data_IF_850274006255
#
_entry.id   IF_850274006255
#
_cell.length_a   1.000
_cell.length_b   1.000
_cell.length_c   1.000
_cell.angle_alpha   90.00
_cell.angle_beta   90.00
_cell.angle_gamma   90.00
#
_symmetry.space_group_name_H-M   'P 1'
#
loop_
_entity.id
_entity.type
_entity.pdbx_description
1 polymer ?
#
# COMPACT_ATOMS: atom_id res chain seq x y z
N UNK A 1 -2.22 -24.18 -24.05
CA UNK A 1 -2.27 -25.70 -23.78
C UNK A 1 -1.94 -25.82 -22.29
N UNK A 2 -0.51 -25.33 -21.91
CA UNK A 2 -0.09 -26.02 -20.19
C UNK A 2 -1.57 -25.22 -19.19
N UNK A 3 -1.85 -24.37 -19.46
CA UNK A 3 -2.75 -23.79 -18.29
C UNK A 3 -3.97 -24.85 -18.78
N UNK A 4 -4.13 -25.14 -19.75
CA UNK A 4 -5.97 -25.94 -20.35
C UNK A 4 -5.30 -27.13 -19.70
N UNK A 5 -4.04 -28.01 -19.36
CA UNK A 5 -3.86 -29.16 -18.44
C UNK A 5 -4.15 -28.86 -17.06
N UNK A 6 -3.82 -27.85 -16.54
CA UNK A 6 -3.59 -27.60 -15.48
C UNK A 6 -5.24 -27.33 -14.65
N UNK A 7 -6.09 -26.79 -15.26
CA UNK A 7 -7.60 -26.55 -15.53
C UNK A 7 -8.12 -27.79 -15.38
N UNK A 8 -7.48 -28.77 -16.25
CA UNK A 8 -8.49 -30.67 -16.55
C UNK A 8 -8.20 -31.28 -15.42
N UNK A 9 -6.69 -30.74 -14.48
CA UNK A 9 -6.22 -31.69 -13.92
C UNK A 9 -6.56 -31.23 -12.12
N UNK A 10 -6.73 -30.11 -12.31
CA UNK A 10 -7.76 -29.16 -10.78
C UNK A 10 -9.58 -29.29 -11.26
N UNK A 11 -9.60 -29.81 -11.95
CA UNK A 11 -11.35 -29.67 -11.97
C UNK A 11 -11.99 -28.53 -11.96
N UNK A 12 -11.32 -27.35 -12.17
CA UNK A 12 -11.48 -25.78 -11.93
C UNK A 12 -10.76 -25.46 -12.98
N UNK A 13 -11.59 -24.11 -12.98
CA UNK A 13 -11.30 -22.75 -14.74
C UNK A 13 -10.23 -21.96 -13.76
N UNK A 14 -9.70 -21.43 -14.26
CA UNK A 14 -8.03 -20.85 -13.55
C UNK A 14 -8.53 -19.58 -14.35
N UNK A 15 -9.12 -19.55 -15.36
CA UNK A 15 -9.61 -18.20 -15.98
C UNK A 15 -10.62 -17.43 -16.51
N UNK A 16 -11.62 -17.32 -16.61
CA UNK A 16 -12.75 -16.42 -17.35
C UNK A 16 -12.23 -15.86 -18.22
N UNK A 17 -12.87 -16.48 -19.85
CA UNK A 17 -12.46 -15.84 -21.06
C UNK A 17 -13.62 -15.21 -21.73
N UNK A 18 -13.54 -13.80 -21.65
CA UNK A 18 -14.70 -13.15 -22.47
C UNK A 18 -13.82 -13.07 -23.84
N UNK A 19 -14.70 -12.65 -24.72
CA UNK A 19 -14.14 -11.95 -25.79
C UNK A 19 -13.14 -10.68 -25.87
N UNK A 20 -13.07 -9.65 -25.01
CA UNK A 20 -12.62 -8.72 -24.72
C UNK A 20 -11.24 -8.98 -23.99
N UNK A 21 -11.24 -9.93 -23.14
CA UNK A 21 -10.34 -10.02 -21.53
C UNK A 21 -10.43 -10.89 -20.77
N UNK A 22 -9.16 -11.73 -20.49
CA UNK A 22 -8.87 -12.76 -19.89
C UNK A 22 -8.61 -12.22 -18.43
N UNK A 23 -9.64 -12.88 -17.60
CA UNK A 23 -9.58 -12.19 -16.10
C UNK A 23 -9.26 -13.89 -15.28
N UNK A 24 -8.94 -13.89 -13.94
CA UNK A 24 -8.58 -14.67 -12.98
C UNK A 24 -9.94 -15.07 -12.43
N UNK A 25 -9.72 -16.33 -12.60
CA UNK A 25 -11.29 -17.10 -11.68
C UNK A 25 -10.99 -16.47 -9.84
N UNK A 26 -11.59 -17.17 -9.11
CA UNK A 26 -10.98 -16.83 -7.42
C UNK A 26 -9.88 -18.14 -7.46
N UNK A 27 -10.21 -19.41 -8.03
CA UNK A 27 -8.93 -20.12 -8.12
C UNK A 27 -7.99 -20.00 -8.55
N UNK A 28 -7.88 -19.28 -9.82
CA UNK A 28 -6.81 -18.58 -10.80
C UNK A 28 -5.88 -17.94 -9.83
N UNK A 29 -6.58 -16.87 -8.78
CA UNK A 29 -5.58 -16.02 -8.09
C UNK A 29 -5.25 -16.88 -6.85
N UNK A 30 -5.71 -17.61 -6.33
CA UNK A 30 -5.19 -18.51 -5.70
C UNK A 30 -4.01 -19.47 -5.93
N UNK A 31 -4.48 -20.21 -6.76
CA UNK A 31 -2.98 -20.58 -7.66
C UNK A 31 -1.76 -20.26 -8.27
N UNK A 32 -2.47 -18.64 -8.52
CA UNK A 32 -1.45 -17.55 -8.88
C UNK A 32 -0.22 -17.45 -7.77
N UNK A 33 -1.46 -17.03 -6.32
CA UNK A 33 -0.24 -17.16 -5.33
C UNK A 33 0.66 -18.17 -4.98
N UNK A 34 -0.33 -19.06 -5.10
CA UNK A 34 1.19 -20.44 -4.76
C UNK A 34 1.74 -20.84 -5.44
N UNK A 35 1.81 -20.34 -7.03
CA UNK A 35 2.76 -20.49 -8.08
C UNK A 35 3.81 -18.90 -8.12
N UNK A 36 3.55 -18.22 -7.61
CA UNK A 36 4.61 -17.42 -7.26
C UNK A 36 5.32 -17.71 -6.14
N UNK A 37 5.10 -18.32 -4.69
CA UNK A 37 5.91 -18.55 -3.81
C UNK A 37 6.77 -20.26 -4.37
N UNK A 38 6.20 -21.06 -5.24
CA UNK A 38 6.88 -21.83 -5.73
C UNK A 38 7.90 -21.35 -6.32
N UNK A 39 8.20 -20.59 -7.22
CA UNK A 39 8.85 -20.18 -7.87
C UNK A 39 9.83 -19.52 -7.45
N UNK A 40 9.27 -18.34 -6.18
CA UNK A 40 10.28 -17.64 -5.63
C UNK A 40 11.18 -18.73 -4.82
N UNK A 41 10.29 -19.89 -4.06
CA UNK A 41 10.97 -20.78 -3.06
C UNK A 41 11.91 -21.58 -3.79
N UNK A 42 12.04 -22.27 -5.16
CA UNK A 42 12.79 -22.28 -6.10
C UNK A 42 14.25 -21.49 -6.47
N UNK A 43 13.65 -20.22 -6.77
CA UNK A 43 14.99 -19.31 -7.02
C UNK A 43 15.87 -19.44 -5.67
N UNK A 44 15.51 -19.06 -4.74
CA UNK A 44 15.97 -19.21 -3.24
C UNK A 44 16.94 -20.25 -3.08
N UNK A 45 16.32 -21.41 -3.57
CA UNK A 45 16.80 -22.74 -3.59
C UNK A 45 18.06 -22.62 -4.15
N UNK A 46 18.12 -22.00 -5.77
CA UNK A 46 19.06 -22.18 -6.92
C UNK A 46 20.51 -20.79 -5.97
N UNK A 47 20.30 -20.35 -5.48
CA UNK A 47 20.70 -19.15 -4.54
C UNK A 47 21.19 -19.28 -3.50
N UNK A 48 20.92 -20.15 -2.98
CA UNK A 48 21.58 -20.88 -1.68
C UNK A 48 22.79 -22.09 -2.09
N UNK A 49 21.84 -22.81 -3.26
CA UNK A 49 22.81 -23.97 -3.83
C UNK A 49 24.11 -23.04 -4.08
N UNK A 50 23.89 -22.05 -4.49
CA UNK A 50 25.34 -21.64 -5.85
C UNK A 50 25.73 -20.39 -4.63
N UNK A 51 25.46 -20.36 -3.35
CA UNK A 51 26.58 -19.47 -2.54
C UNK A 51 25.86 -18.21 -2.58
N UNK A 52 25.03 -17.17 -3.68
CA UNK A 52 25.79 -15.94 -4.40
C UNK A 52 24.28 -15.33 -3.01
N UNK A 53 23.51 -15.65 -2.15
CA UNK A 53 22.08 -15.10 -1.03
C UNK A 53 22.71 -16.15 0.04
N UNK A 54 23.28 -16.02 0.67
CA UNK A 54 23.37 -17.25 1.35
C UNK A 54 22.44 -17.06 2.95
N UNK A 55 22.59 -15.56 3.37
CA UNK A 55 21.34 -15.55 4.03
C UNK A 55 19.79 -14.99 3.53
N UNK A 56 19.69 -15.52 2.57
CA UNK A 56 18.11 -15.50 1.74
C UNK A 56 18.16 -14.12 1.31
N UNK A 57 16.46 -14.39 1.08
CA UNK A 57 15.72 -13.10 0.46
C UNK A 57 15.04 -12.47 1.57
N UNK A 58 14.85 -11.05 1.94
CA UNK A 58 14.04 -10.42 2.58
C UNK A 58 13.56 -9.56 1.86
N UNK A 59 11.85 -10.24 1.61
CA UNK A 59 10.89 -9.15 0.84
C UNK A 59 10.15 -8.13 1.63
N UNK A 60 10.46 -7.16 1.37
CA UNK A 60 10.19 -6.03 2.32
C UNK A 60 9.27 -5.47 1.26
N UNK A 61 7.55 -5.17 2.34
CA UNK A 61 6.14 -4.04 1.30
C UNK A 61 6.24 -2.99 1.93
N UNK A 62 6.07 -1.43 1.64
CA UNK A 62 5.98 -0.65 1.95
C UNK A 62 4.76 0.32 1.56
N UNK A 63 4.41 1.36 2.00
CA UNK A 63 3.26 2.52 1.39
C UNK A 63 4.38 3.20 0.25
N UNK A 64 3.85 4.37 -0.88
CA UNK A 64 4.74 4.52 -1.61
C UNK A 64 5.33 5.65 -1.35
N UNK A 65 4.51 6.66 -0.48
CA UNK A 65 5.28 7.79 0.23
C UNK A 65 6.44 7.73 1.24
N UNK A 66 6.76 6.16 1.52
CA UNK A 66 7.86 5.30 1.82
C UNK A 66 9.05 5.50 1.28
N UNK A 67 8.40 4.93 -0.21
CA UNK A 67 9.76 3.86 -1.04
C UNK A 67 11.24 4.99 -1.35
N UNK A 68 10.30 6.29 -1.79
CA UNK A 68 11.65 7.45 -1.95
C UNK A 68 12.47 7.69 -0.87
N UNK A 69 11.91 7.92 0.39
CA UNK A 69 12.46 9.02 1.60
C UNK A 69 13.18 7.59 2.17
N UNK A 70 13.00 5.96 2.16
CA UNK A 70 13.64 5.16 2.72
C UNK A 70 15.08 4.50 2.12
N UNK A 71 15.05 5.05 0.29
CA UNK A 71 16.11 4.46 -0.22
C UNK A 71 17.38 4.31 0.54
N UNK A 72 17.78 5.64 0.76
CA UNK A 72 19.36 5.15 1.59
C UNK A 72 19.72 4.27 2.40
N UNK A 73 18.55 4.70 3.28
CA UNK A 73 18.59 3.52 4.41
C UNK A 73 18.72 2.01 3.87
N UNK A 74 18.03 1.78 2.96
CA UNK A 74 17.53 0.27 2.19
C UNK A 74 19.29 0.24 1.58
N UNK A 75 19.71 0.89 0.76
CA UNK A 75 20.94 0.80 0.33
C UNK A 75 22.08 0.41 1.51
N UNK A 76 22.30 1.64 2.52
CA UNK A 76 22.88 0.76 3.54
C UNK A 76 23.00 -0.34 4.42
N UNK A 77 21.33 -0.55 4.23
CA UNK A 77 21.48 -2.12 4.73
C UNK A 77 22.04 -3.31 3.89
N UNK A 78 21.47 -2.69 2.41
CA UNK A 78 22.12 -3.90 1.65
C UNK A 78 23.86 -3.91 1.71
N UNK A 79 24.55 -2.94 1.66
CA UNK A 79 25.88 -3.44 1.94
C UNK A 79 26.71 -3.90 2.85
N UNK A 80 25.40 -3.48 3.67
CA UNK A 80 26.03 -3.57 5.06
C UNK A 80 25.39 -5.39 5.42
N UNK A 81 25.13 -5.81 4.62
CA UNK A 81 24.21 -7.33 4.03
C UNK A 81 24.34 -8.03 3.00
N UNK A 82 26.07 -7.66 2.19
CA UNK A 82 26.28 -8.25 1.08
C UNK A 82 25.45 -9.60 0.30
N UNK A 83 25.26 -10.70 1.78
CA UNK A 83 24.85 -12.27 0.84
C UNK A 83 22.87 -11.90 1.70
N UNK A 84 22.78 -10.65 1.81
CA UNK A 84 21.32 -11.05 1.41
C UNK A 84 20.48 -10.43 0.44
N UNK A 85 19.77 -10.91 -0.11
CA UNK A 85 19.21 -10.71 -1.29
C UNK A 85 17.66 -9.66 -0.76
N UNK A 86 17.60 -7.62 -0.92
CA UNK A 86 16.82 -6.87 -0.40
C UNK A 86 15.65 -7.04 -1.51
N UNK A 87 14.28 -7.63 -1.42
CA UNK A 87 13.43 -7.10 -2.62
C UNK A 87 12.41 -6.32 -1.97
N UNK A 88 11.93 -5.18 -2.29
CA UNK A 88 11.34 -4.22 -2.45
C UNK A 88 10.16 -4.02 -3.31
N UNK A 89 8.97 -4.09 -2.81
CA UNK A 89 7.66 -3.90 -3.40
C UNK A 89 7.21 -2.65 -2.50
N UNK A 90 6.38 -1.46 -3.28
CA UNK A 90 5.47 -0.53 -2.71
C UNK A 90 4.18 -0.68 -3.76
N UNK A 91 3.40 -0.21 -2.73
CA UNK A 91 1.74 -0.41 -3.16
C UNK A 91 1.05 0.00 -1.94
N UNK A 92 -0.31 0.13 -2.58
CA UNK A 92 -1.65 -0.04 -1.24
C UNK A 92 -1.48 -1.04 -0.23
N UNK A 93 -1.67 -0.61 0.94
CA UNK A 93 -1.17 -0.98 2.37
C UNK A 93 -2.54 -2.11 1.84
N UNK A 94 -3.76 -2.05 1.70
CA UNK A 94 -4.66 -3.70 1.90
C UNK A 94 -4.04 -4.86 0.94
N UNK A 95 -3.05 -3.88 -0.26
CA UNK A 95 -2.50 -5.28 -0.87
C UNK A 95 -1.37 -5.76 -0.28
N UNK A 96 -0.36 -4.93 0.55
CA UNK A 96 0.62 -5.46 1.40
C UNK A 96 0.42 -6.40 2.42
N UNK A 97 -1.30 -6.35 3.07
CA UNK A 97 -1.47 -6.69 3.82
C UNK A 97 -2.00 -8.32 3.25
N UNK A 98 -2.32 -7.81 2.58
CA UNK A 98 -2.58 -9.20 1.72
C UNK A 98 -1.69 -9.90 1.11
N UNK A 99 -0.54 -9.85 0.88
CA UNK A 99 0.75 -10.43 0.20
C UNK A 99 1.82 -11.07 1.50
N UNK A 100 1.49 -10.05 2.69
CA UNK A 100 2.13 -10.46 3.86
C UNK A 100 1.73 -11.74 4.56
N UNK A 101 -0.45 -11.63 4.34
CA UNK A 101 -0.96 -12.84 5.03
C UNK A 101 -0.64 -14.36 4.18
N UNK A 102 -0.11 -14.10 2.74
CA UNK A 102 -0.08 -14.80 1.97
C UNK A 102 1.55 -15.83 2.14
N UNK A 103 2.01 -15.06 2.89
CA UNK A 103 3.45 -15.39 2.89
C UNK A 103 4.22 -14.90 2.02
N UNK A 104 3.77 -13.91 0.98
CA UNK A 104 4.68 -13.46 -0.23
C UNK A 104 5.52 -11.89 0.37
N UNK A 105 5.16 -11.56 1.16
CA UNK A 105 6.23 -10.80 2.00
C UNK A 105 6.55 -10.78 3.11
N UNK A 106 7.51 -10.55 3.47
CA UNK A 106 8.37 -11.39 5.29
C UNK A 106 8.22 -10.31 6.36
N UNK A 107 8.16 -8.83 5.42
CA UNK A 107 8.81 -7.55 6.63
C UNK A 107 7.78 -6.52 5.82
N UNK A 108 6.81 -5.77 6.43
CA UNK A 108 5.74 -4.87 5.90
C UNK A 108 5.80 -3.40 6.55
N UNK A 109 5.37 -2.30 5.93
CA UNK A 109 5.41 -1.20 6.35
C UNK A 109 4.23 -0.82 6.37
N UNK A 110 2.90 -0.53 6.73
CA UNK A 110 1.51 -0.25 6.15
C UNK A 110 0.59 0.98 7.17
N UNK A 111 0.07 1.36 6.49
CA UNK A 111 -0.93 2.28 6.78
C UNK A 111 -2.31 1.67 6.93
N UNK A 112 -2.70 1.69 7.97
CA UNK A 112 -4.34 0.79 8.70
C UNK A 112 -4.82 1.78 9.82
N UNK A 113 -6.26 1.26 10.08
CA UNK A 113 -6.97 1.10 10.65
C UNK A 113 -6.59 0.53 11.80
N UNK A 114 -6.55 0.28 13.21
CA UNK A 114 -6.56 -0.33 14.42
C UNK A 114 -7.02 -1.81 14.19
N UNK A 115 -6.19 -2.42 14.13
CA UNK A 115 -6.65 -4.38 13.80
C UNK A 115 -5.50 -5.23 14.33
N UNK A 116 -4.79 -5.61 14.09
CA UNK A 116 -3.85 -6.34 15.01
C UNK A 116 -2.75 -5.76 15.82
N UNK A 117 -1.90 -6.19 16.87
CA UNK A 117 -0.84 -5.64 17.38
C UNK A 117 0.06 -5.91 16.65
N UNK A 118 0.79 -4.61 16.18
CA UNK A 118 1.91 -4.24 15.42
C UNK A 118 3.41 -4.94 16.40
N UNK A 119 4.46 -4.78 15.25
CA UNK A 119 6.15 -5.35 15.85
C UNK A 119 6.03 -3.56 17.06
N UNK A 120 5.75 -1.97 16.13
CA UNK A 120 5.43 -1.19 16.37
C UNK A 120 4.58 -0.07 15.49
N UNK A 121 3.96 0.72 15.72
CA UNK A 121 3.47 1.99 15.38
C UNK A 121 3.09 2.84 15.83
N UNK A 122 2.79 3.74 15.20
CA UNK A 122 2.69 5.36 15.72
C UNK A 122 1.07 5.71 14.95
N UNK A 123 0.45 7.13 15.54
CA UNK A 123 -0.49 7.54 15.17
C UNK A 123 0.08 8.28 13.54
N UNK A 124 -0.66 8.32 12.40
CA UNK A 124 -0.52 9.09 11.28
C UNK A 124 -2.02 10.27 11.35
N UNK A 125 -1.98 11.45 11.76
CA UNK A 125 -3.03 12.33 11.30
C UNK A 125 -3.87 12.43 10.26
N UNK A 126 -4.53 12.51 9.86
CA UNK A 126 -5.06 12.82 8.40
C UNK A 126 -5.76 14.22 8.16
N UNK A 127 -5.69 14.51 7.20
CA UNK A 127 -6.29 16.62 6.92
C UNK A 127 -7.15 16.15 5.60
N UNK A 128 -7.81 17.06 5.67
CA UNK A 128 -8.67 17.33 4.68
C UNK A 128 -8.29 18.56 3.89
N UNK A 129 -7.74 18.17 2.55
CA UNK A 129 -6.66 18.87 1.80
C UNK A 129 -7.88 19.27 0.56
N UNK A 130 -7.69 20.85 0.38
CA UNK A 130 -8.34 21.76 -0.94
C UNK A 130 -7.74 22.63 -1.50
N UNK A 131 -7.44 22.59 -2.78
CA UNK A 131 -6.91 23.87 -3.49
C UNK A 131 -6.75 25.24 -2.79
N UNK A 132 -5.78 25.97 -2.65
CA UNK A 132 -5.63 27.26 -2.17
C UNK A 132 -6.28 28.10 -3.16
N UNK A 133 -5.60 28.02 -4.07
CA UNK A 133 -6.00 28.74 -5.68
C UNK A 133 -6.91 28.11 -6.11
N UNK A 134 -7.71 27.00 -6.13
CA UNK A 134 -9.06 26.51 -6.88
C UNK A 134 -9.77 25.54 -5.79
N UNK A 135 -10.64 26.54 -5.09
CA UNK A 135 -11.37 25.57 -4.08
C UNK A 135 -11.89 24.72 -5.15
N UNK A 136 -12.07 23.36 -4.85
CA UNK A 136 -12.95 22.07 -5.27
C UNK A 136 -14.15 22.00 -4.06
N UNK A 137 -14.28 22.43 -2.85
CA UNK A 137 -15.04 22.18 -2.03
C UNK A 137 -16.43 23.08 -2.53
N UNK A 138 -16.26 24.34 -2.73
CA UNK A 138 -16.94 25.46 -3.30
C UNK A 138 -18.14 24.91 -4.29
N UNK A 139 -17.78 23.81 -5.13
CA UNK A 139 -18.23 23.26 -6.42
C UNK A 139 -19.32 22.34 -5.87
N UNK A 140 -20.63 22.10 -6.24
CA UNK A 140 -21.63 21.22 -6.31
C UNK A 140 -22.02 20.63 -7.86
N UNK A 141 -21.97 19.17 -8.03
CA UNK A 141 -21.26 18.14 -6.78
C UNK A 141 -19.84 18.22 -6.60
N UNK A 142 -19.76 18.49 -5.84
CA UNK A 142 -17.85 18.78 -5.51
C UNK A 142 -17.20 17.55 -5.46
N UNK A 143 -16.13 17.65 -6.34
CA UNK A 143 -14.75 16.60 -6.83
C UNK A 143 -14.27 16.31 -5.85
N UNK A 144 -14.09 15.12 -5.48
CA UNK A 144 -13.23 14.26 -5.03
C UNK A 144 -11.81 13.67 -5.57
N UNK A 145 -10.62 13.76 -4.98
CA UNK A 145 -9.49 12.99 -5.74
C UNK A 145 -9.49 12.28 -4.47
N UNK A 146 -9.16 10.68 -4.93
CA UNK A 146 -9.59 9.52 -4.02
C UNK A 146 -8.73 8.39 -4.69
N UNK A 147 -8.41 7.58 -3.35
CA UNK A 147 -7.74 6.14 -3.84
C UNK A 147 -8.96 5.55 -4.77
N UNK A 148 -8.61 3.96 -5.38
CA UNK A 148 -9.64 3.01 -6.01
C UNK A 148 -10.27 2.61 -4.63
N UNK A 149 -11.01 1.88 -5.24
CA UNK A 149 -11.93 0.92 -4.40
C UNK A 149 -11.29 0.18 -2.78
N UNK A 150 -10.15 -0.04 -3.18
CA UNK A 150 -9.74 -0.42 -1.85
C UNK A 150 -8.75 0.63 -1.62
N UNK A 151 -8.48 1.80 -1.28
CA UNK A 151 -7.86 2.87 -0.70
C UNK A 151 -8.54 3.19 0.48
N UNK A 152 -7.48 3.30 1.57
CA UNK A 152 -7.62 3.62 2.77
C UNK A 152 -8.41 4.59 3.39
N UNK A 153 -8.28 5.68 2.84
CA UNK A 153 -9.05 7.12 2.58
C UNK A 153 -10.17 7.45 1.91
N UNK A 154 -10.55 6.66 1.11
CA UNK A 154 -11.60 6.84 0.23
C UNK A 154 -13.34 6.45 0.95
N UNK A 155 -13.53 5.77 1.95
CA UNK A 155 -15.05 5.46 1.89
C UNK A 155 -14.89 6.68 3.51
N UNK A 156 -14.28 6.92 3.69
CA UNK A 156 -14.12 8.09 5.05
C UNK A 156 -14.66 9.31 4.60
N UNK A 157 -14.04 9.82 3.46
CA UNK A 157 -14.21 10.75 2.58
C UNK A 157 -15.84 11.07 1.84
N UNK A 158 -15.87 9.90 1.77
CA UNK A 158 -17.48 9.75 0.77
C UNK A 158 -18.52 9.69 1.60
N UNK A 159 -18.27 8.80 2.34
CA UNK A 159 -19.29 9.11 4.05
C UNK A 159 -19.24 10.18 4.77
N UNK A 160 -18.39 10.74 4.93
CA UNK A 160 -18.23 11.82 5.85
C UNK A 160 -18.96 13.01 5.23
N UNK A 161 -18.84 13.31 3.76
CA UNK A 161 -20.30 13.88 2.80
C UNK A 161 -21.25 13.72 2.32
N UNK A 162 -21.53 12.62 2.71
CA UNK A 162 -22.61 11.81 2.60
C UNK A 162 -23.65 12.04 3.89
N UNK A 163 -23.11 12.13 5.08
CA UNK A 163 -23.41 12.63 6.22
C UNK A 163 -23.44 13.76 6.05
N UNK A 164 -22.57 14.64 5.88
CA UNK A 164 -23.51 16.77 5.10
C UNK A 164 -24.43 16.78 4.72
N UNK A 165 -24.76 15.65 3.60
CA UNK A 165 -26.06 15.85 2.16
C UNK A 165 -25.18 16.61 1.39
N UNK A 166 -24.05 17.24 1.47
CA UNK A 166 -22.95 17.08 0.00
C UNK A 166 -23.30 16.17 -0.97
N UNK A 167 -23.68 16.60 -2.14
CA UNK A 167 -23.56 15.59 -3.36
C UNK A 167 -22.26 15.71 -3.88
N UNK A 168 -21.96 14.73 -4.01
CA UNK A 168 -20.28 14.53 -4.64
C UNK A 168 -20.08 13.77 -5.96
N UNK A 169 -19.18 13.67 -6.55
CA UNK A 169 -18.55 13.33 -7.50
C UNK A 169 -16.99 12.98 -7.69
N UNK A 170 -16.23 11.72 -8.40
CA UNK A 170 -14.93 11.23 -8.38
C UNK A 170 -14.78 12.26 -9.51
N UNK A 171 -14.04 13.44 -8.75
CA UNK A 171 -12.77 14.05 -10.35
C UNK A 171 -11.97 13.97 -10.93
N UNK A 172 -11.16 12.83 -9.68
CA UNK A 172 -9.62 12.04 -10.05
C UNK A 172 -9.73 10.97 -9.15
N UNK A 173 -9.04 9.95 -10.17
CA UNK A 173 -8.73 8.44 -8.80
C UNK A 173 -7.67 8.12 -9.53
N UNK A 174 -6.55 7.62 -8.45
CA UNK A 174 -5.62 7.23 -8.49
C UNK A 174 -4.94 6.66 -7.45
N UNK A 175 -3.73 5.19 -7.74
CA UNK A 175 -3.04 4.42 -6.44
C UNK A 175 -1.83 5.54 -6.08
N UNK A 176 -2.01 6.24 -6.89
CA UNK A 176 -0.44 7.24 -6.59
C UNK A 176 -0.57 8.13 -5.43
N UNK A 177 -0.07 8.38 -4.55
CA UNK A 177 0.06 9.28 -3.38
C UNK A 177 0.40 10.40 -3.59
N UNK A 178 0.99 10.81 -4.31
CA UNK A 178 1.79 11.51 -5.14
C UNK A 178 1.23 12.62 -5.89
N UNK A 179 0.18 11.57 -7.06
CA UNK A 179 -1.06 12.11 -7.75
C UNK A 179 -1.95 12.38 -7.49
N UNK A 180 -2.25 11.64 -6.49
CA UNK A 180 -3.32 12.47 -5.72
C UNK A 180 -3.25 13.80 -4.71
N UNK A 181 -2.23 13.93 -4.47
CA UNK A 181 -1.45 15.27 -3.51
C UNK A 181 -1.53 16.31 -4.57
N UNK A 182 -1.12 15.89 -5.89
CA UNK A 182 -0.75 17.04 -6.81
C UNK A 182 -2.13 17.38 -7.18
N UNK A 183 -3.33 16.58 -7.95
CA UNK A 183 -4.06 16.84 -8.44
C UNK A 183 -5.11 17.38 -7.37
N UNK A 184 -5.40 16.96 -5.96
CA UNK A 184 -5.83 17.94 -5.49
C UNK A 184 -5.18 19.36 -5.02
N UNK A 185 -4.03 19.64 -4.78
CA UNK A 185 -3.60 21.47 -4.95
C UNK A 185 -3.57 21.89 -6.14
N UNK A 186 -3.97 21.38 -7.15
CA UNK A 186 -4.21 21.43 -8.75
C UNK A 186 -6.40 21.85 -8.68
N UNK A 187 -6.52 21.31 -7.76
CA UNK A 187 -8.39 21.64 -7.71
C UNK A 187 -8.86 20.76 -8.28
N UNK A 188 -8.22 19.61 -8.60
CA UNK A 188 -9.23 18.85 -9.27
C UNK A 188 -9.93 17.87 -8.24
N UNK A 189 -10.23 18.09 -6.88
CA UNK A 189 -10.66 17.99 -5.84
C UNK A 189 -10.58 17.60 -4.74
N UNK A 190 -11.39 18.03 -3.80
CA UNK A 190 -11.05 17.40 -2.25
C UNK A 190 -10.62 15.99 -1.86
N UNK A 191 -9.36 16.04 -1.15
CA UNK A 191 -8.82 14.75 -0.56
C UNK A 191 -8.53 14.68 1.00
N UNK A 192 -8.71 13.21 1.22
CA UNK A 192 -8.42 13.13 2.84
C UNK A 192 -6.90 12.29 2.56
N UNK A 193 -5.64 12.84 3.02
CA UNK A 193 -4.15 12.52 3.25
C UNK A 193 -4.21 12.73 4.32
N UNK A 194 -2.59 11.83 4.63
CA UNK A 194 -1.96 12.19 5.93
C UNK A 194 -1.45 13.63 5.93
N UNK A 195 -0.98 14.25 7.04
CA UNK A 195 -0.70 15.26 7.08
C UNK A 195 0.32 15.84 6.80
N UNK A 196 1.16 14.83 6.22
CA UNK A 196 2.61 14.88 6.13
C UNK A 196 2.55 14.97 4.30
N UNK A 197 1.81 14.93 3.84
CA UNK A 197 1.18 15.03 2.38
C UNK A 197 0.85 16.34 1.95
N UNK A 198 0.81 17.39 3.03
CA UNK A 198 0.63 18.46 2.66
C UNK A 198 1.39 19.64 1.88
N UNK A 199 1.07 19.87 1.20
CA UNK A 199 1.50 20.97 0.37
C UNK A 199 1.55 22.45 0.35
N UNK A 200 2.11 22.95 -0.03
CA UNK A 200 2.41 24.86 0.54
C UNK A 200 0.74 25.46 -0.27
N UNK A 201 0.41 25.00 -1.18
CA UNK A 201 -1.01 24.78 -2.42
C UNK A 201 -1.91 24.49 -1.67
N UNK A 202 -2.15 24.16 -0.80
CA UNK A 202 -3.15 23.15 -0.27
C UNK A 202 -3.68 23.62 0.95
N UNK A 203 -5.07 24.14 1.12
CA UNK A 203 -5.63 24.74 2.13
C UNK A 203 -6.40 23.16 2.89
N UNK A 204 -6.21 23.26 4.07
CA UNK A 204 -6.81 22.33 5.32
C UNK A 204 -7.94 22.55 5.20
N UNK A 205 -8.97 22.00 5.14
CA UNK A 205 -10.56 22.12 5.56
C UNK A 205 -10.81 21.85 6.97
N UNK A 206 -11.78 21.97 7.79
CA UNK A 206 -12.04 21.50 8.86
C UNK A 206 -13.78 21.85 9.23
N UNK A 207 -13.71 22.22 10.89
CA UNK A 207 -15.27 22.73 11.02
C UNK A 207 -15.86 23.95 10.41
N UNK A 208 -15.03 24.84 10.49
CA UNK A 208 -15.19 26.07 9.55
C UNK A 208 -16.15 25.92 8.15
N UNK A 209 -16.24 24.81 7.04
CA UNK A 209 -16.32 24.04 5.83
C UNK A 209 -17.20 23.31 6.44
N UNK A 210 -17.50 22.76 7.53
CA UNK A 210 -18.41 21.87 8.09
C UNK A 210 -18.17 20.56 7.81
N UNK A 211 -16.75 20.18 7.60
CA UNK A 211 -16.22 18.71 7.72
C UNK A 211 -15.78 18.44 9.34
N UNK A 212 -16.24 17.37 9.64
CA UNK A 212 -15.74 16.73 10.65
C UNK A 212 -14.19 16.49 10.68
N UNK A 213 -13.78 16.22 12.09
CA UNK A 213 -12.31 15.92 12.41
C UNK A 213 -12.27 14.32 11.85
N UNK A 214 -11.24 13.58 11.55
CA UNK A 214 -11.21 12.10 10.77
C UNK A 214 -10.02 11.71 12.12
N UNK A 215 -10.61 10.75 12.37
CA UNK A 215 -9.50 9.64 13.00
C UNK A 215 -8.61 9.04 12.45
N UNK A 216 -7.23 9.65 13.34
CA UNK A 216 -6.12 8.91 12.65
C UNK A 216 -6.17 8.09 11.95
N UNK A 217 -4.96 7.17 11.61
CA UNK A 217 -4.54 5.80 10.85
C UNK A 217 -3.35 5.76 11.85
N UNK A 218 -3.00 4.50 11.79
CA UNK A 218 -1.56 3.87 12.42
C UNK A 218 -1.12 3.62 10.90
N UNK A 219 0.40 4.24 11.01
CA UNK A 219 2.10 3.27 10.48
C UNK A 219 2.51 2.69 11.32
N UNK A 220 2.19 1.47 11.08
CA UNK A 220 1.96 -0.09 11.30
C UNK A 220 3.36 -0.96 11.36
N UNK A 221 4.35 -1.53 11.63
CA UNK A 221 5.44 -2.40 11.10
C UNK A 221 5.38 -4.15 11.41
N UNK A 222 5.36 -4.51 10.77
CA UNK A 222 5.00 -6.28 10.75
C UNK A 222 6.04 -7.09 10.36
N UNK A 223 6.53 -8.50 10.97
CA UNK A 223 7.17 -8.93 10.05
C UNK A 223 7.27 -10.13 10.80
N UNK A 224 7.14 -11.76 10.38
CA UNK A 224 7.27 -12.65 10.73
C UNK A 224 7.91 -13.43 11.55
N UNK A 225 8.40 -14.05 12.43
CA UNK A 225 9.00 -14.92 13.03
C UNK A 225 9.55 -16.06 11.95
N UNK A 226 10.57 -15.88 11.38
CA UNK A 226 10.90 -17.30 9.98
C UNK A 226 11.41 -16.35 9.27
N UNK A 227 11.13 -14.92 9.10
CA UNK A 227 11.86 -14.38 7.63
C UNK A 227 14.07 -14.26 8.50
N UNK A 228 14.38 -14.09 7.24
CA UNK A 228 15.90 -14.22 7.25
C UNK A 228 16.66 -13.40 8.63
N UNK A 229 17.71 -13.94 9.06
CA UNK A 229 17.89 -13.26 10.35
C UNK A 229 18.35 -11.90 10.58
N UNK A 230 18.42 -11.09 9.10
CA UNK A 230 19.07 -9.81 9.12
C UNK A 230 17.89 -9.41 9.40
N UNK A 231 15.82 -9.32 9.10
CA UNK A 231 14.99 -8.79 9.56
C UNK A 231 14.78 -8.06 10.41
N UNK A 232 14.69 -8.40 11.65
CA UNK A 232 15.08 -7.41 13.28
C UNK A 232 15.50 -5.93 12.75
N UNK A 233 17.19 -6.38 12.81
CA UNK A 233 17.75 -4.72 12.25
C UNK A 233 17.15 -4.43 11.24
N UNK A 234 16.40 -4.56 10.01
CA UNK A 234 15.88 -3.47 9.19
C UNK A 234 14.98 -3.48 9.78
N UNK A 235 14.04 -3.81 10.68
CA UNK A 235 12.85 -3.32 11.03
C UNK A 235 13.41 -1.99 12.20
N UNK A 236 14.01 -2.77 12.90
CA UNK A 236 14.62 -1.46 13.88
C UNK A 236 14.97 -0.36 13.30
N UNK A 237 15.90 -0.43 12.04
CA UNK A 237 16.03 1.03 11.38
C UNK A 237 14.88 1.20 10.74
N UNK A 238 13.51 0.76 9.91
CA UNK A 238 12.85 1.78 9.54
C UNK A 238 11.91 1.99 10.82
N UNK A 239 11.93 1.46 11.86
CA UNK A 239 11.15 2.09 13.14
C UNK A 239 11.84 3.14 13.39
N UNK A 240 12.93 2.98 13.49
CA UNK A 240 13.72 4.65 14.28
C UNK A 240 13.55 5.57 13.07
N UNK A 241 13.67 5.70 11.63
CA UNK A 241 13.46 6.09 10.65
C UNK A 241 11.81 6.54 10.26
N UNK A 242 10.95 6.15 10.46
CA UNK A 242 9.50 6.47 10.62
C UNK A 242 9.02 7.24 11.95
N UNK A 243 9.97 7.00 13.06
CA UNK A 243 9.53 7.22 14.70
C UNK A 243 8.36 6.29 15.13
N UNK A 244 8.28 5.16 15.11
CA UNK A 244 7.35 3.83 15.49
C UNK A 244 8.11 3.72 16.65
N UNK A 245 6.98 3.08 17.76
CA UNK A 245 7.00 2.61 19.18
C UNK A 245 6.46 1.76 19.28
#
# INVERSE_FOLDING_TARGET
>A
QQVRRLEEMLGKPLFERSSHQVLLTEEGVKLLSYARRIIALNEEAHDALTGIWRDGVLRLGMPEDFAAPTTELLAEFSRAHPHLRLDVTSGLSADLHSAYAREELDLILVKQRRSQPPRAARPEPLLWLDSLAFPAIEQSPVPLAVFPLNGLYRDDLCQALDNLGKRWRIGYSSASLAALTAASAAGLGVTLLPASCRLPSHRVLGIAEGLPPIDSIELALYYRDGAPAATPALAERLKAFCGLV
#
